data_IF_033445557191
#
_entry.id   IF_033445557191
#
_cell.length_a   1.000
_cell.length_b   1.000
_cell.length_c   1.000
_cell.angle_alpha   90.00
_cell.angle_beta   90.00
_cell.angle_gamma   90.00
#
_symmetry.space_group_name_H-M   'P 1'
#
loop_
_entity.id
_entity.type
_entity.pdbx_description
1 polymer ?
#
# COMPACT_ATOMS: atom_id res chain seq x y z
N UNK A 1 -3.96 4.91 38.24
CA UNK A 1 -3.91 6.27 39.42
C UNK A 1 -4.55 7.22 39.51
N UNK A 2 -5.75 7.48 38.65
CA UNK A 2 -6.50 8.60 38.81
C UNK A 2 -7.15 8.81 39.83
N UNK A 3 -7.81 7.69 40.61
CA UNK A 3 -8.59 7.47 41.52
C UNK A 3 -7.44 7.94 43.32
N UNK A 4 -6.43 7.83 43.01
CA UNK A 4 -5.85 8.08 44.18
C UNK A 4 -5.44 9.43 44.24
N UNK A 5 -5.71 10.07 42.84
CA UNK A 5 -5.41 11.48 43.23
C UNK A 5 -6.85 12.43 43.23
N UNK A 6 -7.99 11.79 42.58
CA UNK A 6 -9.41 12.48 43.37
C UNK A 6 -9.29 12.39 44.96
N UNK A 7 -9.23 11.51 45.43
CA UNK A 7 -9.42 10.99 46.71
C UNK A 7 -8.75 11.97 47.75
N UNK A 8 -7.18 12.36 47.45
CA UNK A 8 -6.53 13.35 48.27
C UNK A 8 -7.33 14.43 48.01
N UNK A 9 -7.76 15.11 46.57
CA UNK A 9 -8.43 16.44 46.65
C UNK A 9 -9.58 16.42 47.61
N UNK A 10 -10.06 15.39 47.34
CA UNK A 10 -11.77 15.58 48.15
C UNK A 10 -11.30 15.47 49.78
N UNK A 11 -9.83 14.98 50.16
CA UNK A 11 -9.43 15.28 51.66
C UNK A 11 -8.88 16.48 51.90
N UNK A 12 -8.75 17.61 50.84
CA UNK A 12 -8.41 18.58 51.46
C UNK A 12 -9.48 19.40 51.03
N UNK A 13 -10.65 18.92 50.44
CA UNK A 13 -11.64 19.83 50.29
C UNK A 13 -12.60 19.73 51.70
N UNK A 14 -12.23 18.55 52.36
CA UNK A 14 -13.13 18.07 53.41
C UNK A 14 -12.68 18.85 54.48
N UNK A 15 -11.32 18.59 54.93
CA UNK A 15 -10.53 19.21 56.20
C UNK A 15 -10.77 21.16 56.08
N UNK A 16 -10.87 21.15 54.75
CA UNK A 16 -10.84 23.21 54.57
C UNK A 16 -12.23 23.28 55.14
N UNK A 17 -13.34 22.84 54.91
CA UNK A 17 -14.63 22.65 55.20
C UNK A 17 -14.93 22.48 56.21
N UNK A 18 -14.24 21.72 57.09
CA UNK A 18 -14.68 21.47 58.71
C UNK A 18 -13.85 22.21 59.75
N UNK A 19 -12.82 23.02 59.16
CA UNK A 19 -12.02 24.13 59.55
C UNK A 19 -12.78 25.66 59.79
N UNK A 20 -14.03 25.72 58.46
CA UNK A 20 -14.82 26.83 58.42
C UNK A 20 -15.99 26.07 59.63
N UNK A 21 -16.23 25.45 59.70
CA UNK A 21 -17.39 25.52 60.26
C UNK A 21 -17.33 25.78 61.91
N UNK A 22 -15.99 25.96 62.83
CA UNK A 22 -15.49 26.26 64.17
C UNK A 22 -15.19 27.58 64.16
N UNK A 23 -16.34 28.16 64.56
CA UNK A 23 -16.20 29.71 65.19
C UNK A 23 -15.47 29.66 66.21
N UNK A 24 -15.49 31.68 67.24
CA UNK A 24 -14.15 32.25 67.03
C UNK A 24 -13.17 31.77 68.70
N UNK A 25 -13.72 30.78 69.33
CA UNK A 25 -12.81 30.42 70.04
C UNK A 25 -11.92 29.38 70.00
N UNK A 26 -10.91 29.50 68.66
CA UNK A 26 -9.39 28.63 68.52
C UNK A 26 -8.70 29.91 68.26
N UNK A 27 -8.69 31.35 68.19
CA UNK A 27 -7.68 32.40 68.61
C UNK A 27 -6.33 32.43 68.46
N UNK A 28 -6.21 31.59 69.84
CA UNK A 28 -4.86 31.33 70.21
C UNK A 28 -4.08 29.73 69.95
N UNK A 29 -4.79 28.76 69.09
CA UNK A 29 -3.52 27.70 68.39
C UNK A 29 -3.38 27.56 67.02
N UNK A 30 -3.77 28.33 66.29
CA UNK A 30 -4.20 28.21 65.04
C UNK A 30 -2.74 28.75 64.03
N UNK A 31 -2.22 29.21 64.39
CA UNK A 31 -0.66 29.44 64.06
C UNK A 31 0.21 28.33 63.57
N UNK A 32 0.12 27.49 65.28
CA UNK A 32 1.14 26.43 65.06
C UNK A 32 -0.04 25.27 64.09
N UNK A 33 -0.66 25.36 63.96
CA UNK A 33 -1.69 24.33 63.19
C UNK A 33 -1.48 24.32 61.52
N UNK A 34 -1.84 25.76 61.20
CA UNK A 34 -0.87 26.50 59.73
C UNK A 34 0.03 26.09 59.14
N UNK A 35 0.85 26.26 60.14
CA UNK A 35 2.25 26.41 60.33
C UNK A 35 2.43 24.78 59.98
N UNK A 36 2.39 24.15 60.53
CA UNK A 36 2.66 22.77 60.21
C UNK A 36 2.03 21.35 59.24
N UNK A 37 0.70 22.35 58.96
CA UNK A 37 0.04 21.91 57.53
C UNK A 37 0.51 22.56 56.38
N UNK A 38 1.35 23.65 56.26
CA UNK A 38 2.46 24.16 55.33
C UNK A 38 3.43 23.68 55.21
N UNK A 39 4.06 23.05 56.11
CA UNK A 39 5.51 22.23 56.03
C UNK A 39 5.12 20.79 55.83
N UNK A 40 3.65 20.24 55.59
CA UNK A 40 3.53 18.90 55.16
C UNK A 40 3.08 19.35 54.03
N UNK A 41 2.43 20.61 53.61
CA UNK A 41 2.31 20.54 51.94
C UNK A 41 3.82 20.91 51.13
N UNK A 42 4.39 21.78 51.70
CA UNK A 42 5.94 21.74 51.02
C UNK A 42 6.50 20.33 50.67
N UNK A 43 6.47 19.39 51.85
CA UNK A 43 7.01 18.01 51.93
C UNK A 43 6.35 17.12 51.18
N UNK A 44 5.04 17.18 50.74
CA UNK A 44 4.52 16.47 49.72
C UNK A 44 4.69 16.74 48.45
N UNK A 45 5.17 18.08 48.21
CA UNK A 45 5.14 18.62 46.72
C UNK A 45 6.63 18.43 46.50
N UNK A 46 7.82 18.29 47.74
CA UNK A 46 9.23 17.94 47.44
C UNK A 46 9.20 16.45 47.41
N UNK A 47 8.30 15.48 47.64
CA UNK A 47 8.25 14.39 47.48
C UNK A 47 7.74 13.83 45.62
N UNK A 48 6.98 14.44 45.20
CA UNK A 48 6.36 14.43 43.97
C UNK A 48 7.22 14.96 42.88
N UNK A 49 8.09 15.60 43.35
CA UNK A 49 9.42 16.43 42.34
C UNK A 49 10.13 15.57 42.20
N UNK A 50 10.77 14.95 43.72
CA UNK A 50 11.76 13.49 43.55
C UNK A 50 10.77 12.79 42.51
N UNK A 51 9.94 12.16 42.95
CA UNK A 51 9.47 10.69 42.43
C UNK A 51 9.18 11.16 40.72
N UNK A 52 9.37 12.35 40.04
CA UNK A 52 9.18 12.51 38.74
C UNK A 52 10.30 12.57 38.20
N UNK A 53 11.14 13.33 38.62
CA UNK A 53 12.45 12.78 38.75
C UNK A 53 12.84 11.77 38.38
N UNK A 54 12.93 10.43 39.25
CA UNK A 54 13.14 9.37 39.43
C UNK A 54 12.15 8.43 38.29
N UNK A 55 11.01 9.03 37.80
CA UNK A 55 10.47 8.38 37.08
C UNK A 55 10.91 8.61 35.39
N UNK A 56 11.34 10.00 35.24
CA UNK A 56 11.99 10.42 33.75
C UNK A 56 13.12 9.80 34.00
N UNK A 57 13.74 9.49 34.94
CA UNK A 57 14.89 8.82 34.93
C UNK A 57 15.19 7.36 34.46
N UNK A 58 14.28 6.51 35.13
CA UNK A 58 13.66 5.13 34.72
C UNK A 58 12.86 5.22 32.85
N UNK A 59 12.36 5.68 32.53
CA UNK A 59 11.97 6.36 31.46
C UNK A 59 12.91 6.29 30.47
N UNK A 60 13.87 7.35 30.69
CA UNK A 60 15.20 7.34 29.79
C UNK A 60 16.38 6.03 29.91
N UNK A 61 16.07 5.34 30.71
CA UNK A 61 16.67 3.99 30.95
C UNK A 61 16.08 3.04 29.66
N UNK A 62 14.93 2.41 30.27
CA UNK A 62 13.82 2.16 29.20
C UNK A 62 14.13 2.12 27.91
N UNK A 63 14.30 3.65 27.33
CA UNK A 63 14.17 4.18 25.71
C UNK A 63 15.47 3.73 25.44
N UNK A 64 16.70 3.85 26.11
CA UNK A 64 17.61 3.05 25.93
C UNK A 64 18.13 1.69 25.53
N UNK A 65 17.29 1.03 26.74
CA UNK A 65 17.44 -0.40 26.61
C UNK A 65 16.59 -0.57 25.45
N UNK A 66 15.27 -0.17 25.10
CA UNK A 66 14.46 -0.59 23.77
C UNK A 66 15.62 -0.34 22.33
N UNK A 67 16.13 1.03 22.19
CA UNK A 67 16.82 1.69 21.43
C UNK A 67 17.83 0.71 21.01
N UNK A 68 18.68 -0.18 22.14
CA UNK A 68 19.86 -0.77 21.55
C UNK A 68 19.37 -2.25 21.51
N UNK A 69 18.12 -2.63 21.89
CA UNK A 69 17.52 -3.79 21.08
C UNK A 69 17.15 -3.77 19.79
N UNK A 70 16.48 -2.65 19.43
CA UNK A 70 16.07 -2.35 18.07
C UNK A 70 17.33 -2.38 17.27
N UNK A 71 18.19 -1.52 17.48
CA UNK A 71 19.89 -1.74 16.59
C UNK A 71 20.18 -2.95 16.85
N UNK A 72 19.75 -3.84 17.56
CA UNK A 72 21.06 -5.00 17.59
C UNK A 72 20.07 -5.77 16.38
N UNK A 73 18.68 -6.02 16.72
CA UNK A 73 17.77 -6.60 16.04
C UNK A 73 18.03 -6.24 14.59
N UNK A 74 18.04 -4.49 14.05
CA UNK A 74 18.06 -4.55 12.63
C UNK A 74 19.16 -5.06 12.36
N UNK A 75 19.98 -5.31 12.86
CA UNK A 75 21.86 -5.26 12.49
C UNK A 75 21.56 -6.96 12.27
N UNK A 76 20.87 -7.87 13.47
CA UNK A 76 20.46 -9.55 12.87
C UNK A 76 19.45 -9.64 11.56
N UNK A 77 18.46 -8.82 11.60
CA UNK A 77 17.57 -8.62 10.54
C UNK A 77 18.54 -8.30 8.97
N UNK A 78 19.35 -7.44 8.93
CA UNK A 78 20.05 -7.14 7.78
C UNK A 78 21.31 -8.05 7.07
N UNK A 79 21.60 -8.43 8.44
CA UNK A 79 22.82 -9.69 8.07
C UNK A 79 21.82 -11.04 7.48
N UNK A 80 20.65 -11.68 8.08
CA UNK A 80 19.84 -12.56 7.69
C UNK A 80 18.96 -12.36 6.25
N UNK A 81 18.93 -11.24 6.02
CA UNK A 81 18.54 -10.91 4.29
C UNK A 81 19.37 -10.86 3.47
N UNK A 82 20.69 -10.24 3.83
CA UNK A 82 21.97 -10.35 2.94
C UNK A 82 22.32 -11.83 2.84
N UNK A 83 22.34 -12.64 4.12
CA UNK A 83 22.37 -14.35 3.46
C UNK A 83 21.65 -14.93 2.69
N UNK A 84 20.68 -14.50 3.36
CA UNK A 84 19.01 -15.07 1.77
C UNK A 84 19.19 -14.97 0.24
N UNK A 85 19.78 -13.37 0.92
CA UNK A 85 20.29 -13.36 -0.72
C UNK A 85 20.88 -13.78 -1.49
N UNK A 86 22.42 -13.93 -0.69
CA UNK A 86 23.44 -14.27 -1.48
C UNK A 86 22.84 -15.75 -1.46
N UNK A 87 22.05 -16.28 -0.75
CA UNK A 87 22.14 -18.01 -0.94
C UNK A 87 21.13 -18.13 -2.19
N UNK A 88 20.24 -17.44 -2.15
CA UNK A 88 19.19 -17.67 -3.37
C UNK A 88 20.20 -17.13 -4.77
N UNK A 89 21.01 -15.79 -4.79
CA UNK A 89 21.52 -16.25 -6.09
C UNK A 89 22.85 -17.36 -6.47
N UNK A 90 22.96 -17.65 -5.21
CA UNK A 90 24.02 -19.13 -5.66
C UNK A 90 23.24 -20.08 -5.75
N UNK A 91 22.11 -20.22 -5.13
CA UNK A 91 21.29 -21.60 -6.16
C UNK A 91 20.80 -21.16 -7.70
N UNK A 92 20.63 -19.84 -7.65
CA UNK A 92 19.82 -19.02 -9.00
C UNK A 92 20.93 -19.73 -9.63
N UNK A 93 22.44 -19.07 -9.60
CA UNK A 93 23.54 -19.89 -10.60
C UNK A 93 23.97 -20.66 -10.95
N UNK A 94 23.89 -21.42 -9.61
CA UNK A 94 23.91 -23.06 -9.83
C UNK A 94 23.22 -24.18 -10.77
N UNK A 95 21.49 -23.26 -10.89
CA UNK A 95 20.84 -23.92 -11.65
C UNK A 95 20.98 -23.60 -12.69
N UNK A 96 21.16 -22.43 -12.96
CA UNK A 96 21.77 -21.61 -14.39
C UNK A 96 22.84 -22.29 -15.27
N UNK A 97 23.79 -22.94 -14.17
CA UNK A 97 25.04 -23.39 -14.98
C UNK A 97 24.47 -24.87 -15.20
N UNK A 98 23.82 -25.77 -13.97
CA UNK A 98 23.62 -26.71 -14.45
C UNK A 98 22.94 -27.09 -15.61
N UNK A 99 21.78 -26.32 -15.70
CA UNK A 99 20.82 -25.92 -17.01
C UNK A 99 21.78 -25.54 -18.29
N UNK A 100 22.82 -25.24 -18.22
CA UNK A 100 23.92 -24.75 -19.16
C UNK A 100 24.48 -26.32 -19.56
N UNK A 101 24.68 -26.60 -18.50
CA UNK A 101 25.68 -27.95 -18.92
C UNK A 101 24.89 -28.87 -19.46
N UNK A 102 23.75 -29.05 -18.94
CA UNK A 102 22.73 -29.85 -19.72
C UNK A 102 22.80 -29.64 -20.83
N UNK A 103 22.22 -28.82 -21.10
CA UNK A 103 21.91 -28.07 -22.77
C UNK A 103 22.93 -28.32 -23.77
N UNK A 104 24.12 -27.98 -23.24
CA UNK A 104 25.41 -28.19 -23.61
C UNK A 104 25.49 -29.43 -24.01
N UNK A 105 25.40 -30.48 -22.89
CA UNK A 105 25.68 -32.15 -23.37
C UNK A 105 24.76 -32.59 -24.33
N UNK A 106 23.64 -32.14 -24.14
CA UNK A 106 22.37 -32.33 -25.26
C UNK A 106 23.50 -32.31 -26.82
N UNK A 107 23.42 -30.93 -26.52
CA UNK A 107 24.12 -30.25 -28.04
C UNK A 107 25.10 -31.14 -28.53
N UNK A 108 26.10 -31.90 -27.96
CA UNK A 108 27.34 -32.75 -27.98
C UNK A 108 26.80 -33.71 -28.18
N UNK A 109 25.62 -33.94 -27.84
CA UNK A 109 25.05 -35.87 -27.82
C UNK A 109 24.48 -35.41 -29.07
N UNK A 110 23.95 -34.38 -29.92
CA UNK A 110 23.19 -34.59 -31.03
C UNK A 110 24.04 -34.84 -31.82
N UNK A 111 25.51 -33.77 -31.90
CA UNK A 111 26.32 -33.84 -32.77
C UNK A 111 27.28 -34.99 -32.78
N UNK A 112 27.29 -36.11 -31.97
CA UNK A 112 28.05 -37.20 -31.63
C UNK A 112 26.65 -37.91 -32.40
N UNK A 113 26.06 -38.06 -32.34
CA UNK A 113 24.92 -38.93 -33.27
C UNK A 113 24.50 -38.71 -34.62
N UNK A 114 24.33 -37.22 -34.88
CA UNK A 114 24.03 -37.04 -35.97
C UNK A 114 25.69 -37.10 -37.06
N UNK A 115 26.75 -37.21 -36.50
CA UNK A 115 28.19 -37.37 -37.01
C UNK A 115 27.77 -38.95 -37.28
N UNK A 116 28.08 -39.66 -36.08
CA UNK A 116 28.18 -40.96 -36.17
C UNK A 116 27.22 -41.91 -37.17
N UNK A 117 25.46 -41.41 -36.99
CA UNK A 117 24.50 -41.24 -38.46
C UNK A 117 24.97 -41.53 -39.80
N UNK A 118 25.95 -40.21 -39.94
CA UNK A 118 26.15 -39.60 -41.10
C UNK A 118 27.55 -40.86 -41.79
N UNK A 119 28.16 -41.22 -40.67
CA UNK A 119 29.38 -41.83 -41.03
C UNK A 119 28.67 -43.38 -41.03
N UNK A 120 28.08 -43.72 -40.50
CA UNK A 120 27.04 -45.17 -40.62
C UNK A 120 26.85 -45.21 -41.85
N UNK A 121 25.50 -44.14 -42.41
CA UNK A 121 24.75 -43.74 -43.71
C UNK A 121 25.64 -44.18 -44.97
N UNK A 122 26.66 -43.07 -44.94
CA UNK A 122 28.14 -43.44 -45.70
C UNK A 122 28.72 -44.49 -45.71
N UNK A 123 28.98 -44.87 -44.64
CA UNK A 123 29.44 -46.63 -44.99
C UNK A 123 28.47 -48.15 -45.29
N UNK A 124 27.16 -47.37 -44.86
CA UNK A 124 26.53 -48.51 -45.50
C UNK A 124 25.55 -48.56 -46.59
N UNK A 125 26.47 -47.04 -47.58
CA UNK A 125 26.01 -47.00 -49.19
C UNK A 125 27.03 -47.54 -49.99
N UNK A 126 28.13 -47.95 -49.53
CA UNK A 126 28.80 -48.88 -49.87
C UNK A 126 28.96 -50.38 -50.18
N UNK A 127 27.50 -50.81 -49.64
CA UNK A 127 27.67 -52.48 -49.82
C UNK A 127 26.29 -53.27 -50.03
N UNK A 128 25.01 -52.21 -49.69
CA UNK A 128 23.73 -53.02 -50.64
C UNK A 128 23.00 -51.65 -51.13
N UNK A 129 22.95 -52.11 -52.31
CA UNK A 129 22.01 -51.85 -53.56
C UNK A 129 21.51 -53.22 -53.62
N UNK A 130 20.39 -53.81 -52.76
CA UNK A 130 19.31 -54.61 -52.43
C UNK A 130 18.47 -54.69 -51.46
N UNK A 131 17.16 -54.99 -51.89
CA UNK A 131 16.35 -55.23 -50.72
C UNK A 131 15.31 -55.18 -49.66
N UNK A 132 13.51 -54.59 -50.22
CA UNK A 132 13.31 -55.18 -49.13
C UNK A 132 12.16 -53.95 -48.18
N UNK A 133 11.86 -53.80 -48.25
CA UNK A 133 9.96 -53.50 -47.67
C UNK A 133 10.15 -53.03 -46.48
N UNK A 134 9.79 -51.46 -46.36
CA UNK A 134 8.61 -51.38 -44.89
C UNK A 134 8.79 -52.14 -43.51
N UNK A 135 8.88 -51.98 -42.53
CA UNK A 135 8.04 -51.24 -41.26
C UNK A 135 8.70 -50.57 -40.65
N UNK A 136 8.03 -49.59 -39.70
CA UNK A 136 8.18 -48.89 -38.40
C UNK A 136 9.24 -48.77 -38.05
N UNK A 137 9.32 -47.38 -37.88
CA UNK A 137 10.13 -46.04 -37.31
C UNK A 137 9.51 -45.82 -36.02
N UNK A 138 10.08 -45.74 -34.73
CA UNK A 138 9.73 -44.70 -34.14
C UNK A 138 9.85 -43.57 -33.84
N UNK A 139 9.11 -42.62 -33.58
CA UNK A 139 9.13 -41.32 -33.93
C UNK A 139 9.90 -40.21 -33.00
N UNK A 140 11.23 -39.58 -33.08
CA UNK A 140 11.45 -38.65 -32.85
C UNK A 140 10.69 -36.96 -32.83
N UNK A 141 9.90 -36.94 -33.30
CA UNK A 141 8.84 -35.49 -33.34
C UNK A 141 8.86 -34.65 -32.33
N UNK A 142 8.45 -35.09 -30.47
CA UNK A 142 8.03 -34.59 -30.08
C UNK A 142 8.52 -33.18 -29.43
N UNK A 143 9.91 -34.02 -29.18
CA UNK A 143 10.46 -32.66 -28.24
C UNK A 143 11.59 -32.07 -28.97
N UNK A 144 11.74 -31.43 -29.96
CA UNK A 144 11.51 -30.37 -30.67
C UNK A 144 10.66 -29.10 -31.19
N UNK A 145 9.17 -29.84 -31.04
CA UNK A 145 8.37 -29.48 -30.99
C UNK A 145 8.28 -28.09 -29.91
N UNK A 146 8.14 -29.13 -28.83
CA UNK A 146 8.14 -28.12 -27.44
C UNK A 146 8.85 -27.06 -27.16
N UNK A 147 10.39 -27.23 -27.52
CA UNK A 147 11.07 -26.29 -27.29
C UNK A 147 11.05 -25.33 -28.57
N UNK A 148 10.45 -25.44 -29.29
CA UNK A 148 10.55 -24.70 -30.59
C UNK A 148 8.79 -23.72 -30.06
N UNK A 149 7.94 -23.89 -29.47
CA UNK A 149 6.84 -23.75 -28.64
C UNK A 149 7.35 -22.61 -27.55
N UNK A 150 7.95 -23.08 -26.70
CA UNK A 150 8.25 -22.52 -25.72
C UNK A 150 9.33 -21.08 -26.50
N UNK A 151 9.86 -20.98 -27.23
CA UNK A 151 11.08 -20.33 -27.90
C UNK A 151 9.68 -19.11 -28.57
N UNK A 152 8.82 -19.59 -29.28
CA UNK A 152 7.96 -18.61 -30.13
C UNK A 152 6.80 -17.78 -28.79
N UNK A 153 6.40 -18.27 -27.45
CA UNK A 153 6.21 -18.04 -26.34
C UNK A 153 6.64 -16.79 -25.85
N UNK A 154 8.42 -17.24 -25.75
CA UNK A 154 9.37 -16.50 -24.83
C UNK A 154 9.56 -15.32 -25.58
N UNK A 155 9.57 -15.24 -27.25
CA UNK A 155 9.77 -13.83 -27.97
C UNK A 155 8.31 -12.90 -28.10
N UNK A 156 7.09 -13.78 -28.21
CA UNK A 156 5.55 -13.41 -27.47
C UNK A 156 5.77 -12.37 -26.55
N UNK A 157 5.90 -12.79 -25.37
CA UNK A 157 6.09 -12.31 -24.39
C UNK A 157 6.56 -11.08 -24.33
N UNK A 158 8.16 -11.21 -24.57
CA UNK A 158 9.04 -10.41 -24.58
C UNK A 158 8.45 -9.22 -25.57
N UNK A 159 7.90 -9.51 -26.68
CA UNK A 159 7.34 -8.18 -27.44
C UNK A 159 6.23 -7.78 -26.69
N UNK A 160 5.45 -8.23 -26.11
CA UNK A 160 4.40 -7.69 -24.89
C UNK A 160 4.93 -7.08 -23.75
N UNK A 161 6.34 -7.24 -23.47
CA UNK A 161 6.78 -6.32 -22.29
C UNK A 161 7.48 -5.19 -23.23
N UNK A 162 8.20 -5.17 -24.42
CA UNK A 162 8.56 -4.09 -24.91
C UNK A 162 7.60 -3.25 -25.15
N UNK A 163 6.46 -3.41 -26.02
CA UNK A 163 5.71 -2.86 -26.32
C UNK A 163 4.50 -2.28 -25.12
N UNK A 164 4.78 -2.39 -23.59
CA UNK A 164 3.78 -2.23 -22.78
C UNK A 164 5.13 -1.30 -22.05
N UNK A 165 6.30 -1.57 -21.64
CA UNK A 165 7.54 -0.43 -21.70
C UNK A 165 7.31 0.68 -22.06
N UNK A 166 7.24 0.88 -23.87
CA UNK A 166 7.04 2.03 -24.86
C UNK A 166 5.30 2.58 -24.70
N UNK A 167 4.53 2.20 -24.08
CA UNK A 167 3.62 2.62 -23.90
C UNK A 167 3.79 3.45 -22.62
N UNK A 168 4.08 2.67 -21.57
CA UNK A 168 4.42 3.45 -20.04
C UNK A 168 5.04 4.77 -20.44
N UNK A 169 6.12 4.87 -21.12
CA UNK A 169 6.99 5.93 -21.39
C UNK A 169 6.92 6.96 -22.03
N UNK A 170 5.51 6.42 -23.00
CA UNK A 170 4.70 7.80 -23.93
C UNK A 170 3.85 8.30 -22.72
N UNK A 171 3.39 7.58 -22.02
CA UNK A 171 2.59 8.46 -20.76
C UNK A 171 3.34 9.22 -19.91
N UNK A 172 4.65 8.99 -19.67
CA UNK A 172 5.47 9.52 -18.83
C UNK A 172 4.49 9.07 -17.34
N UNK A 173 4.31 7.74 -17.30
CA UNK A 173 4.38 7.20 -15.89
C UNK A 173 5.34 6.85 -15.06
N UNK A 174 5.04 7.65 -14.28
CA UNK A 174 6.54 7.90 -13.37
C UNK A 174 6.41 6.93 -11.74
N UNK A 175 6.30 5.37 -12.30
CA UNK A 175 6.15 4.22 -11.40
C UNK A 175 7.20 4.68 -10.34
N UNK A 176 8.24 5.15 -10.12
CA UNK A 176 9.36 4.67 -9.27
C UNK A 176 8.86 6.36 -8.17
N UNK A 177 8.14 7.58 -8.99
CA UNK A 177 7.81 8.57 -7.74
C UNK A 177 6.48 8.04 -6.66
N UNK A 178 5.49 7.34 -7.32
CA UNK A 178 4.40 6.57 -6.69
C UNK A 178 5.13 5.92 -5.90
N UNK A 179 5.83 5.05 -5.76
CA UNK A 179 6.50 3.80 -5.26
C UNK A 179 7.15 4.91 -3.09
N UNK A 180 8.06 5.58 -3.95
CA UNK A 180 8.58 6.62 -3.15
C UNK A 180 7.88 7.06 -2.12
N UNK A 181 6.44 7.67 -3.09
CA UNK A 181 5.29 8.61 -2.30
C UNK A 181 4.64 7.57 -1.23
N UNK A 182 4.75 6.21 -1.66
CA UNK A 182 4.41 5.78 -0.89
C UNK A 182 4.88 5.40 0.14
N UNK A 183 6.10 5.08 0.16
CA UNK A 183 7.24 4.68 1.19
C UNK A 183 7.25 5.62 1.82
N UNK A 184 7.12 7.18 1.74
CA UNK A 184 7.42 8.23 2.70
C UNK A 184 5.94 8.59 3.27
N UNK A 185 4.96 7.97 2.78
CA UNK A 185 3.68 8.10 3.60
C UNK A 185 3.15 6.94 4.57
N UNK A 186 4.24 6.08 4.19
CA UNK A 186 4.18 4.48 5.40
C UNK A 186 5.11 5.07 6.44
N UNK A 187 6.10 5.50 6.17
CA UNK A 187 7.37 5.84 7.05
C UNK A 187 7.06 6.80 7.68
N UNK A 188 6.21 7.43 7.65
CA UNK A 188 5.75 8.77 8.18
C UNK A 188 4.87 8.37 9.61
N UNK A 189 5.19 8.70 10.75
CA UNK A 189 4.59 8.18 11.84
C UNK A 189 3.92 9.07 12.36
N UNK A 190 2.74 8.40 12.52
CA UNK A 190 1.46 9.02 12.07
C UNK A 190 1.59 10.01 13.77
N UNK A 191 1.57 10.92 14.06
CA UNK A 191 1.48 11.59 15.81
C UNK A 191 0.11 11.38 16.11
N UNK A 192 -0.91 11.15 15.44
CA UNK A 192 -2.15 11.11 15.54
C UNK A 192 -2.74 9.37 15.60
N UNK A 193 -1.66 8.66 16.58
CA UNK A 193 -2.21 7.25 16.77
C UNK A 193 -3.54 6.89 16.64
N UNK A 194 -4.19 7.53 17.64
CA UNK A 194 -5.85 7.70 18.16
C UNK A 194 -6.80 7.80 16.93
N UNK A 195 -6.62 8.89 15.99
CA UNK A 195 -7.20 9.12 14.38
C UNK A 195 -6.87 7.47 13.86
N UNK A 196 -5.94 7.30 13.58
CA UNK A 196 -5.45 5.87 12.24
C UNK A 196 -6.68 4.46 13.41
N UNK A 197 -6.39 4.65 14.45
CA UNK A 197 -7.35 3.29 15.56
C UNK A 197 -8.67 3.72 15.13
N UNK A 198 -9.28 4.80 15.27
CA UNK A 198 -10.44 4.93 15.23
C UNK A 198 -11.09 4.93 13.41
N UNK A 199 -10.04 5.54 12.57
CA UNK A 199 -10.70 5.08 11.15
C UNK A 199 -10.29 3.65 10.68
N UNK A 200 -9.71 2.80 11.53
CA UNK A 200 -9.50 0.99 11.33
C UNK A 200 -10.97 0.66 12.28
N UNK A 201 -11.27 1.15 13.52
CA UNK A 201 -12.60 0.44 13.61
C UNK A 201 -13.77 1.06 13.32
N UNK A 202 -13.80 1.64 11.89
CA UNK A 202 -15.02 2.51 11.81
C UNK A 202 -15.26 1.57 10.47
N UNK A 203 -16.83 0.78 10.97
CA UNK A 203 -17.49 0.06 10.22
C UNK A 203 -17.56 0.14 8.62
N UNK A 204 -17.73 1.90 8.29
CA UNK A 204 -17.96 1.81 6.58
C UNK A 204 -16.59 1.66 5.82
N UNK A 205 -15.57 2.01 7.17
CA UNK A 205 -14.05 1.66 6.17
C UNK A 205 -13.78 -0.03 5.86
N UNK A 206 -14.32 -0.64 7.26
CA UNK A 206 -14.26 -2.11 6.38
C UNK A 206 -15.03 -2.49 5.84
N UNK A 207 -16.14 -2.13 5.70
CA UNK A 207 -17.23 -2.67 4.82
C UNK A 207 -17.00 -2.22 3.39
N UNK A 208 -16.51 -0.69 3.31
CA UNK A 208 -15.99 -0.79 1.97
C UNK A 208 -14.76 -1.46 1.56
N UNK A 209 -14.35 -1.94 2.30
CA UNK A 209 -12.73 -2.45 1.90
C UNK A 209 -13.41 -4.23 1.10
N UNK A 210 -13.75 -4.71 2.35
CA UNK A 210 -14.20 -6.23 2.37
C UNK A 210 -15.51 -6.63 1.62
N UNK A 211 -16.75 -5.70 1.70
CA UNK A 211 -17.73 -6.31 0.79
C UNK A 211 -17.33 -6.49 -0.99
N UNK A 212 -17.78 -7.40 -1.34
CA UNK A 212 -17.53 -7.36 -3.08
C UNK A 212 -18.73 -6.93 -3.67
N UNK A 213 -18.86 -5.56 -3.53
CA UNK A 213 -19.72 -4.37 -4.38
C UNK A 213 -18.73 -3.07 -4.85
N UNK A 214 -19.37 -2.60 -5.07
CA UNK A 214 -19.09 -1.45 -5.94
C UNK A 214 -19.69 -0.25 -4.66
N UNK A 215 -18.21 0.25 -3.91
CA UNK A 215 -18.45 1.49 -3.31
C UNK A 215 -17.56 2.58 -3.09
N UNK A 216 -17.86 3.43 -2.93
CA UNK A 216 -17.23 5.16 -2.87
C UNK A 216 -17.11 5.27 -1.27
N UNK A 217 -15.76 6.05 -0.58
CA UNK A 217 -15.84 6.45 0.26
C UNK A 217 -15.17 7.33 0.37
N UNK A 218 -15.52 8.72 1.04
CA UNK A 218 -14.67 9.89 1.58
C UNK A 218 -14.44 9.66 3.06
N UNK A 219 -12.95 10.27 3.42
CA UNK A 219 -12.56 9.73 4.64
C UNK A 219 -12.07 11.61 4.75
N UNK A 220 -12.70 12.72 5.33
CA UNK A 220 -12.47 13.73 6.13
C UNK A 220 -11.27 13.30 7.56
N UNK A 221 -10.45 13.60 7.66
CA UNK A 221 -9.53 13.45 8.67
C UNK A 221 -9.55 14.64 9.57
N UNK A 222 -9.97 15.80 9.59
CA UNK A 222 -10.22 16.75 10.26
C UNK A 222 -8.84 16.94 10.95
N UNK A 223 -7.45 16.62 10.25
CA UNK A 223 -6.49 16.51 10.96
C UNK A 223 -6.05 18.60 11.49
N UNK A 224 -5.02 18.80 12.30
CA UNK A 224 -4.72 20.08 12.45
C UNK A 224 -4.06 20.62 10.55
N UNK A 225 -3.72 21.82 10.60
CA UNK A 225 -3.59 22.30 9.55
C UNK A 225 -2.14 22.44 9.67
N UNK A 226 -1.01 22.27 10.83
CA UNK A 226 0.05 22.26 10.82
C UNK A 226 0.44 20.64 10.25
N UNK A 227 -0.05 19.42 10.47
CA UNK A 227 0.13 18.14 10.33
C UNK A 227 0.83 17.73 9.12
N UNK A 228 1.75 18.09 8.57
CA UNK A 228 2.53 17.48 7.72
C UNK A 228 2.44 16.01 7.25
N UNK A 229 2.43 15.34 7.78
CA UNK A 229 1.78 13.64 7.99
C UNK A 229 0.54 13.44 8.15
N UNK A 230 -0.52 13.44 7.68
CA UNK A 230 -2.07 13.32 8.24
C UNK A 230 -2.26 11.54 7.97
N UNK A 231 -2.78 11.03 9.62
CA UNK A 231 -3.08 10.23 9.52
C UNK A 231 -4.30 9.29 8.63
N UNK A 232 -4.78 9.99 7.86
CA UNK A 232 -5.60 9.64 6.45
C UNK A 232 -4.63 9.51 5.18
N UNK A 233 -3.74 9.95 5.27
CA UNK A 233 -2.66 9.58 4.40
C UNK A 233 -1.84 8.30 4.39
N UNK A 234 -1.52 7.90 5.94
CA UNK A 234 -1.01 6.28 6.51
C UNK A 234 -1.96 5.57 6.34
N UNK A 235 -3.21 5.80 6.27
CA UNK A 235 -4.45 4.34 5.95
C UNK A 235 -4.29 4.77 4.98
N UNK A 236 -4.50 5.54 3.98
CA UNK A 236 -4.66 5.27 2.30
C UNK A 236 -2.97 4.58 2.12
N UNK A 237 -1.63 4.72 2.52
CA UNK A 237 -0.94 3.99 2.08
C UNK A 237 -0.79 2.41 2.68
N UNK A 238 -1.23 2.42 3.97
CA UNK A 238 -1.69 1.31 4.51
C UNK A 238 -2.25 0.23 3.52
N UNK A 239 -3.96 0.99 3.04
CA UNK A 239 -5.08 0.00 2.56
C UNK A 239 -3.77 -0.13 1.24
N UNK A 240 -3.17 0.81 0.24
CA UNK A 240 -2.28 0.16 -0.56
C UNK A 240 -1.49 -0.99 -0.43
N UNK A 241 -0.31 -0.80 0.36
CA UNK A 241 0.44 -2.07 0.88
C UNK A 241 -0.20 -3.36 1.15
N UNK A 242 -1.84 -3.54 1.61
CA UNK A 242 -2.37 -4.50 1.91
C UNK A 242 -2.56 -4.74 1.08
N UNK A 243 -3.60 -4.18 -0.07
CA UNK A 243 -4.12 -4.40 -1.73
C UNK A 243 -2.59 -5.32 -2.37
N UNK A 244 -1.97 -4.72 -2.40
CA UNK A 244 -0.64 -5.09 -2.91
C UNK A 244 -0.33 -6.55 -2.41
N UNK A 245 -0.03 -6.30 -1.22
CA UNK A 245 0.51 -7.79 -0.52
C UNK A 245 -0.73 -9.16 -0.45
N UNK A 246 -1.87 -8.71 -0.81
CA UNK A 246 -3.23 -9.47 -1.10
C UNK A 246 -3.06 -10.05 -2.57
N UNK A 247 -2.59 -9.28 -3.31
CA UNK A 247 -2.73 -9.59 -4.97
C UNK A 247 -1.36 -10.32 -5.27
N UNK A 248 -0.32 -10.30 -4.70
CA UNK A 248 0.94 -11.28 -4.83
C UNK A 248 0.79 -12.56 -4.62
N UNK A 249 -0.47 -12.43 -3.71
CA UNK A 249 -0.25 -14.32 -3.30
C UNK A 249 -1.42 -14.76 -4.20
N UNK A 250 -1.48 -14.29 -5.30
CA UNK A 250 -2.78 -14.60 -5.84
C UNK A 250 -2.33 -15.25 -7.55
N UNK A 251 -0.75 -15.75 -7.78
CA UNK A 251 -0.77 -15.95 -8.71
C UNK A 251 -1.36 -16.98 -9.55
N UNK A 252 -2.12 -16.74 -10.91
CA UNK A 252 -3.08 -18.07 -11.44
C UNK A 252 -4.19 -18.45 -11.45
N UNK A 253 -5.34 -17.49 -10.58
CA UNK A 253 -6.74 -17.50 -10.41
C UNK A 253 -7.30 -16.23 -11.12
N UNK A 254 -8.61 -16.62 -11.74
CA UNK A 254 -9.10 -14.97 -12.01
C UNK A 254 -9.89 -14.41 -11.34
N UNK A 255 -9.59 -14.23 -9.78
CA UNK A 255 -10.07 -13.64 -8.84
C UNK A 255 -8.78 -12.26 -8.59
N UNK A 256 -8.76 -11.08 -8.66
CA UNK A 256 -7.82 -10.68 -8.60
C UNK A 256 -7.91 -8.89 -8.11
N UNK A 257 -7.10 -8.13 -6.80
CA UNK A 257 -7.60 -7.06 -6.57
C UNK A 257 -6.60 -6.13 -7.55
N UNK A 258 -6.78 -5.11 -7.79
CA UNK A 258 -5.68 -4.30 -8.88
C UNK A 258 -5.76 -2.91 -7.91
N UNK A 259 -4.93 -2.29 -7.30
CA UNK A 259 -4.55 -0.81 -6.55
C UNK A 259 -4.49 0.24 -7.20
N UNK A 260 -4.82 1.00 -7.75
CA UNK A 260 -4.28 2.18 -8.16
C UNK A 260 -4.80 3.26 -7.12
N UNK A 261 -3.50 4.43 -7.23
CA UNK A 261 -2.97 5.27 -5.80
C UNK A 261 -2.52 6.55 -6.35
N UNK A 262 -2.62 7.45 -5.67
CA UNK A 262 -2.05 8.97 -6.05
C UNK A 262 -2.25 9.82 -4.60
N UNK A 263 -1.17 10.22 -4.32
CA UNK A 263 -0.82 11.10 -3.32
C UNK A 263 -0.75 12.68 -3.92
N UNK A 264 -2.33 13.68 -3.48
CA UNK A 264 -2.15 14.53 -4.45
C UNK A 264 -1.23 15.44 -3.49
N UNK A 265 -0.93 15.55 -2.35
CA UNK A 265 -0.04 16.65 -1.67
C UNK A 265 1.53 16.37 -2.40
N UNK A 266 1.84 15.38 -2.38
CA UNK A 266 2.92 15.18 -3.03
C UNK A 266 3.06 15.86 -4.93
N UNK A 267 2.20 15.68 -5.11
CA UNK A 267 1.94 16.71 -6.55
C UNK A 267 1.24 17.67 -6.71
N UNK A 268 1.06 18.24 -5.53
CA UNK A 268 0.14 19.86 -5.62
C UNK A 268 1.71 21.04 -6.14
N UNK A 269 2.61 21.17 -5.27
CA UNK A 269 3.22 22.32 -5.60
C UNK A 269 4.23 23.16 -6.96
N UNK A 270 5.40 21.52 -7.71
CA UNK A 270 6.07 21.86 -8.29
C UNK A 270 5.54 21.89 -10.40
N UNK A 271 5.52 23.11 -10.53
CA UNK A 271 4.73 23.37 -12.31
C UNK A 271 6.23 22.11 -13.05
N UNK A 272 7.72 21.88 -12.15
CA UNK A 272 8.27 20.76 -12.90
C UNK A 272 8.34 19.70 -12.41
N UNK A 273 6.76 18.85 -11.66
CA UNK A 273 6.52 17.61 -11.63
C UNK A 273 5.32 17.08 -12.84
N UNK A 274 6.42 16.72 -13.45
CA UNK A 274 5.27 15.87 -14.52
C UNK A 274 4.31 15.06 -14.15
N UNK A 275 3.76 14.72 -12.73
CA UNK A 275 2.74 13.95 -12.26
C UNK A 275 1.85 15.12 -11.75
N UNK A 276 1.92 16.34 -11.65
CA UNK A 276 0.90 17.54 -11.02
C UNK A 276 -0.21 17.46 -11.70
N UNK A 277 -1.17 17.19 -10.50
CA UNK A 277 -2.47 18.00 -10.85
C UNK A 277 -3.49 16.43 -11.35
N UNK A 278 -4.92 16.77 -11.96
CA UNK A 278 -5.47 15.53 -12.00
C UNK A 278 -5.46 14.70 -13.44
N UNK A 279 -4.14 15.60 -14.44
CA UNK A 279 -4.09 14.97 -15.77
C UNK A 279 -2.66 14.02 -15.19
N UNK A 280 -1.76 14.51 -14.63
CA UNK A 280 -0.64 13.27 -13.67
C UNK A 280 -1.17 12.20 -13.25
N UNK A 281 -2.19 12.27 -12.02
CA UNK A 281 -2.98 11.55 -11.80
C UNK A 281 -3.73 10.68 -12.51
N UNK A 282 -4.44 10.75 -13.84
CA UNK A 282 -5.03 9.92 -14.44
C UNK A 282 -4.11 9.25 -15.07
N UNK A 283 -3.45 9.83 -15.59
CA UNK A 283 -1.89 9.23 -16.62
C UNK A 283 -1.21 7.76 -15.93
N UNK A 284 -1.13 7.73 -14.21
CA UNK A 284 -0.62 7.33 -13.36
C UNK A 284 -1.28 6.01 -12.84
N UNK A 285 -2.41 6.37 -13.13
CA UNK A 285 -3.65 5.81 -12.75
C UNK A 285 -3.90 4.73 -14.29
N UNK A 286 -3.76 5.06 -15.33
CA UNK A 286 -3.59 4.08 -16.48
C UNK A 286 -2.00 3.80 -16.55
N UNK A 287 -1.62 4.41 -16.07
CA UNK A 287 0.01 3.45 -15.93
C UNK A 287 0.23 1.99 -15.26
N UNK A 288 -0.49 2.53 -13.95
CA UNK A 288 -0.80 1.18 -12.98
C UNK A 288 -1.01 -0.03 -13.34
N UNK A 289 -3.01 0.81 -14.24
CA UNK A 289 -3.35 -0.66 -14.89
C UNK A 289 -2.44 -1.16 -15.65
N UNK A 290 -1.60 -0.34 -16.66
CA UNK A 290 -1.05 -0.86 -17.44
C UNK A 290 0.30 -1.46 -17.04
N UNK A 291 0.39 -1.66 -15.84
CA UNK A 291 1.59 -2.17 -15.01
C UNK A 291 1.25 -3.50 -14.18
N UNK A 292 -0.08 -3.53 -14.05
CA UNK A 292 -1.11 -4.84 -13.49
C UNK A 292 -0.80 -5.98 -14.34
N UNK A 293 -0.81 -7.01 -13.45
CA UNK A 293 -1.09 -8.76 -14.32
C UNK A 293 -2.37 -8.95 -15.19
N UNK A 294 -3.24 -7.74 -15.35
CA UNK A 294 -4.28 -7.89 -16.04
C UNK A 294 -3.81 -7.64 -17.90
N UNK A 295 -4.50 -8.66 -18.65
CA UNK A 295 -4.38 -8.58 -20.20
C UNK A 295 -5.49 -7.67 -20.53
N UNK A 296 -4.60 -6.47 -21.36
CA UNK A 296 -5.00 -5.59 -22.04
C UNK A 296 -5.04 -5.72 -23.45
N UNK A 297 -5.64 -4.97 -24.75
CA UNK A 297 -5.25 -5.15 -25.93
C UNK A 297 -4.13 -3.75 -26.34
N UNK A 298 -3.26 -4.18 -25.77
CA UNK A 298 -1.93 -3.53 -26.13
C UNK A 298 -1.39 -2.91 -27.50
N UNK A 299 -2.02 -3.52 -28.56
CA UNK A 299 -1.82 -2.88 -29.61
C UNK A 299 -2.72 -1.81 -29.82
N UNK A 300 -4.30 -1.86 -29.49
CA UNK A 300 -5.24 -0.68 -29.76
C UNK A 300 -4.40 0.55 -28.94
N UNK A 301 -4.13 0.32 -27.33
CA UNK A 301 -3.94 1.10 -26.58
C UNK A 301 -2.81 2.31 -26.79
N UNK A 302 -1.09 0.97 -27.02
CA UNK A 302 -0.69 2.08 -27.85
C UNK A 302 -0.95 3.47 -29.17
N UNK A 303 -1.76 2.62 -30.03
CA UNK A 303 -2.08 3.65 -31.02
C UNK A 303 -2.88 4.75 -30.35
N UNK A 304 -3.75 4.64 -29.34
CA UNK A 304 -4.14 6.04 -28.96
C UNK A 304 -3.19 6.58 -28.16
N UNK A 305 -2.24 5.90 -27.12
CA UNK A 305 -1.29 6.72 -26.74
C UNK A 305 -0.75 7.73 -27.34
N UNK A 306 0.48 7.05 -28.58
CA UNK A 306 0.40 7.69 -29.43
C UNK A 306 0.02 9.27 -30.07
N UNK A 307 -1.73 9.27 -29.50
CA UNK A 307 -2.76 10.20 -30.79
C UNK A 307 -2.85 11.25 -29.66
N UNK A 308 -3.30 10.83 -28.10
CA UNK A 308 -3.74 11.68 -27.40
C UNK A 308 -2.98 12.46 -26.56
N UNK A 309 -3.80 13.99 -26.45
CA UNK A 309 -2.98 14.69 -25.59
C UNK A 309 -2.91 14.56 -24.34
N UNK A 310 -1.54 14.78 -23.71
CA UNK A 310 -1.67 13.90 -22.17
C UNK A 310 -1.75 15.57 -21.19
N UNK A 311 -2.44 16.56 -21.60
CA UNK A 311 -2.82 17.54 -20.74
C UNK A 311 -4.63 17.42 -21.08
N UNK A 312 -5.30 16.33 -21.93
CA UNK A 312 -6.37 16.36 -22.46
C UNK A 312 -7.22 15.55 -21.27
N UNK A 313 -7.80 15.87 -20.04
CA UNK A 313 -8.48 15.13 -19.38
C UNK A 313 -9.79 13.84 -19.87
N UNK A 314 -10.33 14.99 -20.59
CA UNK A 314 -11.72 13.81 -21.24
C UNK A 314 -11.05 12.95 -22.57
N UNK A 315 -9.69 13.29 -23.09
CA UNK A 315 -9.06 11.93 -24.13
C UNK A 315 -8.33 10.85 -23.07
N UNK A 316 -8.10 11.07 -22.24
CA UNK A 316 -7.21 10.72 -20.56
C UNK A 316 -8.39 9.97 -20.06
N UNK A 317 -9.41 10.02 -19.88
CA UNK A 317 -10.64 9.34 -19.17
C UNK A 317 -10.93 8.52 -20.20
N UNK A 318 -11.21 8.61 -20.80
CA UNK A 318 -11.85 7.60 -21.89
C UNK A 318 -11.07 6.68 -22.33
N UNK A 319 -9.53 6.74 -22.00
CA UNK A 319 -8.73 5.67 -22.26
C UNK A 319 -8.79 4.65 -20.99
N UNK A 320 -8.35 5.27 -19.52
CA UNK A 320 -8.79 4.86 -18.39
C UNK A 320 -10.13 3.90 -18.41
N UNK A 321 -11.39 4.69 -18.77
CA UNK A 321 -12.43 3.74 -18.59
C UNK A 321 -12.37 2.59 -19.83
N UNK A 322 -11.84 2.64 -20.91
CA UNK A 322 -11.58 1.45 -21.75
C UNK A 322 -11.04 0.69 -21.49
N UNK A 323 -9.79 1.03 -20.26
CA UNK A 323 -8.83 -0.34 -20.09
C UNK A 323 -9.20 -0.84 -18.96
N UNK A 324 -10.48 0.02 -18.17
CA UNK A 324 -11.26 -0.34 -16.52
C UNK A 324 -11.96 -1.75 -17.84
N UNK A 325 -12.92 -1.56 -18.56
CA UNK A 325 -13.97 -1.80 -19.45
C UNK A 325 -13.23 -3.54 -19.89
N UNK A 326 -11.89 -3.45 -19.83
CA UNK A 326 -11.37 -4.34 -20.49
C UNK A 326 -11.30 -5.94 -19.19
N UNK A 327 -11.05 -5.10 -17.91
CA UNK A 327 -10.91 -6.22 -16.68
C UNK A 327 -12.53 -7.11 -16.45
N UNK A 328 -11.99 -8.32 -16.09
CA UNK A 328 -13.27 -9.54 -15.90
C UNK A 328 -14.19 -8.72 -14.60
N UNK A 329 -14.90 -9.38 -14.62
CA UNK A 329 -15.98 -9.29 -13.78
C UNK A 329 -15.67 -9.65 -12.51
N UNK A 330 -14.81 -10.57 -12.34
CA UNK A 330 -14.14 -11.50 -10.76
C UNK A 330 -13.12 -10.19 -10.71
N UNK A 331 -12.60 -9.25 -11.03
CA UNK A 331 -11.64 -8.03 -10.38
C UNK A 331 -12.29 -7.39 -9.31
N UNK A 332 -11.78 -6.51 -8.48
CA UNK A 332 -11.97 -5.32 -7.90
C UNK A 332 -10.88 -4.65 -7.98
N UNK A 333 -11.39 -3.75 -8.58
CA UNK A 333 -10.39 -2.26 -8.74
C UNK A 333 -10.37 -1.28 -7.64
N UNK A 334 -9.61 -1.31 -6.96
CA UNK A 334 -9.14 0.25 -5.67
C UNK A 334 -8.80 1.01 -5.93
N UNK A 335 -9.94 1.94 -6.29
CA UNK A 335 -8.91 3.82 -6.58
C UNK A 335 -8.67 4.40 -5.32
N UNK A 336 -7.06 4.43 -4.91
CA UNK A 336 -7.61 5.42 -3.91
C UNK A 336 -6.33 6.95 -4.00
N UNK A 337 -7.40 7.96 -3.77
CA UNK A 337 -7.00 9.15 -3.78
C UNK A 337 -6.55 10.03 -2.54
N UNK A 338 -5.34 9.95 -2.19
CA UNK A 338 -5.04 10.80 -1.05
C UNK A 338 -5.07 12.33 -1.42
N UNK A 339 -5.66 12.66 -0.14
CA UNK A 339 -5.09 14.41 -0.18
C UNK A 339 -6.04 14.87 -1.09
N UNK A 340 -7.10 14.87 -1.91
CA UNK A 340 -7.99 15.43 -3.20
C UNK A 340 -7.81 16.75 -3.18
N UNK A 341 -8.11 17.48 -1.52
CA UNK A 341 -8.50 18.86 -1.09
C UNK A 341 -7.21 19.55 -1.76
N UNK A 342 -6.19 18.93 -1.52
CA UNK A 342 -4.70 19.81 -2.81
C UNK A 342 -5.53 20.90 -3.98
N UNK A 343 -5.58 19.73 -4.40
CA UNK A 343 -6.78 20.25 -6.01
C UNK A 343 -8.09 20.86 -6.08
N UNK A 344 -8.75 20.80 -5.07
CA UNK A 344 -10.13 21.49 -4.69
C UNK A 344 -9.51 23.54 -4.77
N UNK A 345 -8.28 23.77 -4.17
CA UNK A 345 -7.80 24.74 -3.57
C UNK A 345 -7.00 25.48 -4.32
N UNK A 346 -6.62 24.82 -5.48
CA UNK A 346 -6.35 25.30 -7.16
C UNK A 346 -7.40 25.74 -8.15
N UNK A 347 -6.46 26.59 -9.07
CA UNK A 347 -7.31 26.67 -10.29
C UNK A 347 -7.32 25.26 -11.25
N UNK A 348 -6.99 23.82 -10.50
CA UNK A 348 -7.55 22.62 -11.21
C UNK A 348 -8.88 21.89 -10.84
N UNK A 349 -9.32 23.29 -9.58
CA UNK A 349 -10.50 22.51 -9.08
C UNK A 349 -11.71 21.70 -9.52
N UNK A 350 -12.57 22.29 -11.03
CA UNK A 350 -12.94 22.12 -12.21
C UNK A 350 -13.08 20.87 -12.76
N UNK A 351 -11.41 20.44 -13.02
CA UNK A 351 -10.30 19.17 -13.80
C UNK A 351 -11.01 18.00 -12.54
N UNK A 352 -10.50 18.20 -11.27
CA UNK A 352 -10.66 17.47 -10.13
C UNK A 352 -12.18 17.19 -9.89
N UNK A 353 -13.00 17.99 -9.89
CA UNK A 353 -14.62 17.62 -9.69
C UNK A 353 -14.75 16.61 -10.67
N UNK A 354 -14.65 16.62 -12.27
CA UNK A 354 -14.47 16.66 -13.28
C UNK A 354 -14.12 14.90 -13.31
N UNK A 355 -12.97 14.89 -12.28
CA UNK A 355 -12.43 13.55 -12.65
C UNK A 355 -13.13 12.28 -11.28
N UNK A 356 -13.37 13.30 -9.79
CA UNK A 356 -13.71 12.58 -9.03
C UNK A 356 -15.37 12.05 -9.21
N UNK A 357 -16.01 12.92 -9.89
CA UNK A 357 -17.40 12.92 -10.71
C UNK A 357 -17.44 11.37 -11.68
N UNK A 358 -16.48 11.47 -12.35
CA UNK A 358 -16.32 10.75 -13.30
C UNK A 358 -15.80 9.00 -12.59
N UNK A 359 -15.13 8.93 -11.69
CA UNK A 359 -14.78 8.26 -10.61
C UNK A 359 -16.12 7.19 -10.15
N UNK A 360 -17.03 8.17 -9.27
CA UNK A 360 -18.14 7.91 -8.88
C UNK A 360 -18.76 7.45 -9.58
N UNK A 361 -19.04 8.11 -10.80
CA UNK A 361 -20.02 7.30 -11.90
C UNK A 361 -19.71 6.12 -12.36
N UNK A 362 -18.19 6.01 -12.33
CA UNK A 362 -17.37 4.72 -13.45
C UNK A 362 -18.20 3.51 -12.14
N UNK A 363 -18.04 3.38 -10.69
CA UNK A 363 -18.69 2.65 -9.45
C UNK A 363 -20.12 2.41 -9.87
N UNK A 364 -20.57 3.70 -9.89
CA UNK A 364 -22.24 3.28 -9.74
C UNK A 364 -22.37 2.92 -10.78
N UNK A 365 -22.08 2.97 -12.60
CA UNK A 365 -22.25 2.38 -13.23
C UNK A 365 -21.63 0.86 -13.58
N UNK A 366 -20.72 0.64 -13.06
CA UNK A 366 -20.27 -1.12 -12.76
C UNK A 366 -21.14 -1.74 -11.99
N UNK A 367 -21.77 -1.45 -11.11
CA UNK A 367 -22.48 -1.84 -10.25
C UNK A 367 -23.96 -2.11 -10.81
N UNK A 368 -24.37 -1.22 -11.43
CA UNK A 368 -25.31 -1.88 -12.43
C UNK A 368 -25.29 -2.76 -13.87
N UNK A 369 -24.28 -2.39 -14.05
CA UNK A 369 -23.71 -2.77 -15.97
C UNK A 369 -22.93 -4.53 -15.74
N UNK A 370 -22.93 -4.90 -14.14
CA UNK A 370 -22.49 -5.89 -14.11
C UNK A 370 -20.85 -6.23 -14.61
N UNK A 371 -20.44 -5.27 -14.38
CA UNK A 371 -18.75 -5.06 -14.34
C UNK A 371 -17.90 -5.38 -13.65
N UNK A 372 -16.56 -5.68 -13.84
CA UNK A 372 -15.32 -5.46 -12.53
C UNK A 372 -15.68 -4.81 -11.01
N UNK A 373 -15.79 -5.07 -10.03
CA UNK A 373 -15.99 -4.22 -8.66
C UNK A 373 -15.07 -2.92 -8.72
N UNK A 374 -15.59 -1.59 -8.73
CA UNK A 374 -14.50 -0.58 -8.60
C UNK A 374 -14.83 -0.05 -6.90
N UNK A 375 -14.08 0.46 -6.72
CA UNK A 375 -14.15 0.61 -4.98
C UNK A 375 -13.24 1.93 -5.10
N UNK A 376 -13.42 3.48 -4.78
CA UNK A 376 -12.67 4.52 -4.85
C UNK A 376 -13.33 4.99 -3.48
N UNK A 377 -11.77 5.40 -3.06
CA UNK A 377 -11.41 5.81 -1.71
C UNK A 377 -11.07 7.11 -1.82
N UNK A 378 -11.47 8.19 -1.37
CA UNK A 378 -10.88 9.49 -1.44
C UNK A 378 -10.71 9.85 0.13
N UNK A 379 -9.73 10.70 0.20
CA UNK A 379 -9.03 11.03 1.33
C UNK A 379 -9.14 12.77 1.45
N UNK A 380 -9.34 13.30 2.89
CA UNK A 380 -9.01 14.73 2.77
C UNK A 380 -8.18 15.06 4.29
N UNK A 381 -7.48 15.37 4.37
CA UNK A 381 -6.62 15.74 5.67
C UNK A 381 -7.58 16.53 6.49
N UNK A 382 -8.16 17.69 5.72
CA UNK A 382 -9.13 18.47 6.64
C UNK A 382 -10.25 17.74 6.63
N UNK A 383 -11.41 18.85 6.04
CA UNK A 383 -12.70 18.68 5.37
C UNK A 383 -13.06 18.61 3.54
N UNK A 384 -13.23 18.31 2.70
CA UNK A 384 -13.57 18.65 1.49
C UNK A 384 -14.96 19.29 1.93
N UNK A 385 -15.28 20.43 0.79
CA UNK A 385 -15.80 21.25 0.64
C UNK A 385 -17.01 21.38 -0.78
N UNK A 386 -15.92 20.35 -1.58
CA UNK A 386 -17.32 20.02 -3.00
C UNK A 386 -17.57 19.23 -3.06
N UNK A 387 -16.90 17.62 -2.46
CA UNK A 387 -17.24 16.60 -2.73
C UNK A 387 -18.65 16.17 -1.68
N UNK A 388 -18.84 16.74 -0.93
CA UNK A 388 -19.83 16.47 -0.02
C UNK A 388 -21.15 16.77 -0.96
N UNK A 389 -21.35 17.09 -1.98
CA UNK A 389 -22.64 17.22 -2.39
C UNK A 389 -23.10 16.08 -3.08
N UNK A 390 -21.78 15.24 -3.76
CA UNK A 390 -21.78 14.39 -4.79
C UNK A 390 -21.33 13.24 -3.91
N UNK A 391 -22.08 13.06 -2.81
CA UNK A 391 -21.60 11.48 -2.03
C UNK A 391 -22.82 11.35 -1.00
N UNK A 392 -23.56 10.40 -1.05
CA UNK A 392 -24.70 10.02 0.01
C UNK A 392 -23.69 9.75 1.90
N UNK A 393 -24.50 10.50 2.53
CA UNK A 393 -24.01 10.37 4.18
C UNK A 393 -23.15 9.55 4.58
N UNK A 394 -23.86 7.94 4.08
CA UNK A 394 -23.00 6.77 4.64
C UNK A 394 -21.93 6.57 3.20
N UNK A 395 -21.74 7.34 2.78
CA UNK A 395 -20.27 7.51 2.08
C UNK A 395 -19.32 8.15 2.39
N UNK A 396 -19.77 8.90 3.42
CA UNK A 396 -18.61 10.21 4.30
C UNK A 396 -18.12 9.64 5.47
N UNK A 397 -16.59 9.29 5.96
CA UNK A 397 -16.70 9.61 7.70
C UNK A 397 -15.81 10.64 7.97
N UNK A 398 -16.18 11.12 8.75
CA UNK A 398 -15.81 12.50 9.65
C UNK A 398 -15.28 12.05 10.62
N UNK A 399 -13.82 12.23 10.86
CA UNK A 399 -12.73 11.85 11.56
C UNK A 399 -12.89 13.19 13.01
N UNK A 400 -13.87 12.52 14.21
CA UNK A 400 -14.07 13.92 15.34
C UNK A 400 -12.42 14.38 15.44
N UNK A 401 -12.14 15.83 15.74
CA UNK A 401 -11.28 16.81 16.12
C UNK A 401 -10.49 16.19 17.56
N UNK A 402 -10.89 15.76 18.03
CA UNK A 402 -10.43 14.81 19.23
C UNK A 402 -10.94 13.23 19.19
N UNK A 403 -10.32 12.63 18.12
CA UNK A 403 -10.16 10.82 18.69
C UNK A 403 -9.84 10.22 19.79
N UNK A 404 -11.06 9.36 20.45
CA UNK A 404 -10.68 8.46 21.53
C UNK A 404 -9.08 8.59 21.71
N UNK A 405 -8.93 8.23 22.85
CA UNK A 405 -7.49 8.51 23.34
C UNK A 405 -7.24 6.42 23.37
N UNK A 406 -6.50 6.25 22.58
CA UNK A 406 -6.19 4.49 22.33
C UNK A 406 -5.12 3.98 22.53
N UNK A 407 -4.25 4.29 23.94
CA UNK A 407 -2.85 4.62 24.06
C UNK A 407 -2.25 3.59 23.18
N UNK A 408 -1.14 4.25 22.80
CA UNK A 408 0.02 3.59 22.36
C UNK A 408 -0.34 3.15 20.70
N UNK A 409 -0.25 3.35 19.50
CA UNK A 409 -0.17 2.26 18.43
C UNK A 409 1.22 1.74 18.46
N UNK A 410 1.11 0.99 18.16
CA UNK A 410 2.03 -0.58 17.83
C UNK A 410 1.22 -1.05 16.83
N UNK A 411 2.37 -1.39 15.59
CA UNK A 411 1.77 -1.91 14.65
C UNK A 411 0.99 -3.50 14.38
N UNK A 412 1.26 -4.21 15.98
CA UNK A 412 0.35 -5.07 16.78
C UNK A 412 -1.78 -4.41 16.19
N UNK A 413 -1.66 -3.16 16.50
CA UNK A 413 -3.46 -2.41 15.93
C UNK A 413 -3.65 -2.77 14.85
N UNK A 414 -2.83 -2.72 13.59
CA UNK A 414 -3.53 -3.67 12.36
C UNK A 414 -3.07 -4.75 12.16
N UNK A 415 -2.45 -5.55 12.82
CA UNK A 415 -1.88 -6.56 12.90
C UNK A 415 -3.16 -7.58 13.67
N UNK A 416 -3.93 -7.27 14.41
CA UNK A 416 -5.09 -7.15 15.45
C UNK A 416 -6.31 -6.74 14.57
N UNK A 417 -6.66 -5.68 13.65
CA UNK A 417 -8.11 -5.65 13.03
C UNK A 417 -7.94 -6.27 12.14
N UNK A 418 -7.58 -7.58 11.60
CA UNK A 418 -7.06 -8.72 10.85
C UNK A 418 -7.22 -8.64 9.26
N UNK A 419 -7.19 -7.06 8.92
CA UNK A 419 -7.73 -6.20 7.74
C UNK A 419 -6.58 -6.81 6.57
N UNK A 420 -5.68 -7.40 7.04
CA UNK A 420 -4.59 -8.08 5.91
C UNK A 420 -4.68 -9.57 5.84
N UNK A 421 -5.82 -10.30 6.86
CA UNK A 421 -6.44 -11.45 6.76
C UNK A 421 -7.50 -11.71 5.63
N UNK A 422 -8.51 -10.39 5.81
CA UNK A 422 -9.84 -10.07 5.27
C UNK A 422 -9.38 -10.68 3.54
N UNK A 423 -8.61 -9.88 3.42
CA UNK A 423 -8.44 -9.42 1.94
C UNK A 423 -7.56 -10.63 1.17
N UNK A 424 -7.69 -12.14 1.76
CA UNK A 424 -6.95 -13.38 1.72
C UNK A 424 -7.91 -14.21 1.20
N UNK A 425 -9.49 -13.84 1.25
CA UNK A 425 -10.40 -14.90 1.11
C UNK A 425 -11.04 -13.98 -0.29
#
# INVERSE_FOLDING_TARGET
MAKTFESLQWIVVELTRSAAKKGPMAFLKQESYAGSLRTSLDEVEKLSDQFDRIAMTCDRAKLHNVEKVAISTKDQIGVEHLMTNARVAQTGEAVVSELKSYLNGMAQQFKTDVASHLMAFLGSQIDSRQQILTEQAPQPLKVLSKAQRMLKQAEQQRKRTERRAAILASLQYGGAELRRDLEENLEAISTSADRVHYLVAEPQLMNWLIEPSNAVLLVNGNCAASERNTSTSFIAAKLVETIAIASAGRSGTQYGSIGLYFFCAEHFRSHADRLAGPAGLLRSFIGELLSSSASFKLRQTRKTVLTIDLSDMVQLWAMFETLVAQLPTTVVLFCILDSITEYEMSDRRPETEYLVGSLIALSRRNARAGGCVVKVLLTCPLTSRSLHYSLEPWEVIDVPDQAPAVGGFADSAWAASGVAGLLRY
#
